data_IF_309625090314
#
_entry.id   IF_309625090314
#
_cell.length_a   1.000
_cell.length_b   1.000
_cell.length_c   1.000
_cell.angle_alpha   90.00
_cell.angle_beta   90.00
_cell.angle_gamma   90.00
#
_symmetry.space_group_name_H-M   'P 1'
#
loop_
_entity.id
_entity.type
_entity.pdbx_description
1 polymer ?
#
# COMPACT_ATOMS: atom_id res chain seq x y z
N UNK A 1 6.61 23.31 -29.04
CA UNK A 1 7.59 23.06 -28.07
C UNK A 1 8.16 21.49 -27.91
N UNK A 2 9.07 21.51 -28.73
CA UNK A 2 9.34 19.88 -28.80
C UNK A 2 9.82 19.58 -27.15
N UNK A 3 9.45 18.53 -26.45
CA UNK A 3 9.98 17.79 -25.45
C UNK A 3 11.89 18.29 -25.63
N UNK A 4 12.75 18.33 -24.94
CA UNK A 4 13.93 18.46 -24.83
C UNK A 4 14.15 16.55 -24.23
N UNK A 5 15.26 15.98 -24.76
CA UNK A 5 16.02 14.68 -24.40
C UNK A 5 16.05 15.27 -22.98
N UNK A 6 16.45 15.45 -22.44
CA UNK A 6 16.58 16.23 -20.91
C UNK A 6 15.39 16.11 -20.38
N UNK A 7 14.27 16.85 -20.67
CA UNK A 7 13.37 16.60 -19.82
C UNK A 7 12.81 15.36 -19.81
N UNK A 8 13.02 14.23 -20.94
CA UNK A 8 12.82 12.73 -20.20
C UNK A 8 13.71 12.32 -20.13
N UNK A 9 14.72 12.27 -20.33
CA UNK A 9 15.79 11.77 -18.70
C UNK A 9 15.74 12.29 -16.93
N UNK A 10 14.92 12.93 -17.04
CA UNK A 10 14.42 13.77 -15.35
C UNK A 10 13.49 12.81 -15.17
N UNK A 11 12.39 12.93 -16.15
CA UNK A 11 11.31 11.74 -15.86
C UNK A 11 11.58 10.18 -16.21
N UNK A 12 12.51 10.01 -17.00
CA UNK A 12 12.99 8.66 -17.13
C UNK A 12 13.84 8.03 -15.74
N UNK A 13 14.46 9.14 -15.34
CA UNK A 13 15.08 8.42 -13.85
C UNK A 13 14.64 8.75 -12.89
N UNK A 14 13.36 9.30 -12.44
CA UNK A 14 12.35 9.03 -11.55
C UNK A 14 11.41 7.69 -11.99
N UNK A 15 11.07 7.61 -12.89
CA UNK A 15 10.54 6.06 -13.70
C UNK A 15 11.44 5.01 -13.52
N UNK A 16 12.41 4.89 -13.23
CA UNK A 16 13.85 4.17 -13.07
C UNK A 16 14.02 3.31 -11.99
N UNK A 17 13.86 4.31 -10.98
CA UNK A 17 13.33 4.21 -9.77
C UNK A 17 12.22 2.94 -9.19
N UNK A 18 11.41 3.13 -10.28
CA UNK A 18 9.92 2.59 -10.27
C UNK A 18 10.42 1.05 -11.09
N UNK A 19 11.20 0.08 -10.53
CA UNK A 19 11.19 -1.25 -10.53
C UNK A 19 9.81 -1.62 -9.80
N UNK A 20 8.67 -1.51 -10.10
CA UNK A 20 7.71 -1.53 -9.04
C UNK A 20 7.18 -2.92 -8.98
N UNK A 21 6.88 -3.23 -7.81
CA UNK A 21 5.96 -4.60 -7.69
C UNK A 21 4.74 -4.51 -7.26
N UNK A 22 4.40 -3.62 -6.80
CA UNK A 22 3.37 -3.29 -6.87
C UNK A 22 2.61 -1.80 -6.89
N UNK A 23 1.03 -1.43 -6.64
CA UNK A 23 0.88 -0.10 -7.30
C UNK A 23 -0.75 0.06 -6.77
N UNK A 24 -0.98 1.02 -5.83
CA UNK A 24 -2.49 1.36 -5.38
C UNK A 24 -2.88 2.67 -5.70
N UNK A 25 -3.83 3.36 -6.27
CA UNK A 25 -4.34 4.26 -6.40
C UNK A 25 -5.96 4.84 -6.01
N UNK A 26 -5.65 5.78 -5.26
CA UNK A 26 -7.03 6.41 -5.07
C UNK A 26 -7.88 6.91 -6.11
N UNK A 27 -9.37 7.50 -5.87
CA UNK A 27 -10.54 7.88 -6.77
C UNK A 27 -9.64 9.25 -6.65
N UNK A 28 -8.97 9.60 -5.94
CA UNK A 28 -8.70 11.39 -5.65
C UNK A 28 -7.40 11.25 -6.36
N UNK A 29 -6.47 10.46 -7.06
CA UNK A 29 -5.15 10.57 -8.07
C UNK A 29 -3.94 10.54 -7.08
N UNK A 30 -4.02 10.42 -5.97
CA UNK A 30 -2.70 9.60 -5.00
C UNK A 30 -2.69 8.39 -5.57
N UNK A 31 -1.44 7.74 -5.98
CA UNK A 31 -0.42 6.97 -6.52
C UNK A 31 0.11 6.02 -4.92
N UNK A 32 0.37 5.26 -4.95
CA UNK A 32 1.26 4.83 -3.74
C UNK A 32 2.20 3.21 -4.15
N UNK A 33 2.96 3.36 -4.08
CA UNK A 33 3.53 2.29 -4.95
C UNK A 33 5.13 1.93 -3.47
N UNK A 34 5.56 0.78 -3.63
CA UNK A 34 6.22 0.46 -2.50
C UNK A 34 7.69 0.13 -3.74
N UNK A 35 8.87 0.03 -3.26
CA UNK A 35 10.63 -0.08 -3.71
C UNK A 35 10.87 -1.56 -3.73
N UNK A 36 11.44 -1.64 -5.23
CA UNK A 36 11.73 -2.81 -5.07
C UNK A 36 12.40 -4.24 -3.75
N UNK A 37 12.94 -3.76 -3.07
CA UNK A 37 13.36 -3.98 -1.81
C UNK A 37 11.73 -3.81 -0.97
N UNK A 38 10.90 -3.43 -1.00
CA UNK A 38 9.70 -3.51 -0.37
C UNK A 38 10.29 -2.58 0.94
N UNK A 39 11.15 -1.70 1.36
CA UNK A 39 11.57 -1.01 1.81
C UNK A 39 11.19 0.63 2.74
N UNK A 40 10.03 0.71 1.54
CA UNK A 40 9.72 1.97 1.37
C UNK A 40 8.40 2.38 1.00
N UNK A 41 7.83 2.95 1.40
CA UNK A 41 6.26 3.03 0.72
C UNK A 41 6.13 4.70 0.23
N UNK A 42 6.52 4.59 -1.15
CA UNK A 42 6.20 6.44 -1.52
C UNK A 42 5.17 6.72 -2.15
N UNK A 43 4.76 7.76 -1.81
CA UNK A 43 3.02 8.40 -2.23
C UNK A 43 3.48 9.62 -3.38
N UNK A 44 2.73 9.79 -4.15
CA UNK A 44 2.86 11.06 -5.30
C UNK A 44 1.23 11.35 -5.63
N UNK A 45 1.09 12.29 -5.84
CA UNK A 45 -0.15 13.10 -6.30
C UNK A 45 0.01 12.95 -7.79
N UNK A 46 -0.84 13.09 -8.95
CA UNK A 46 -1.01 12.81 -10.14
C UNK A 46 -1.49 14.35 -10.35
N UNK A 47 -1.18 14.83 -11.29
CA UNK A 47 -1.10 16.02 -11.93
C UNK A 47 -1.90 15.68 -13.09
N UNK A 48 -2.14 17.21 -13.48
CA UNK A 48 -3.92 17.44 -14.73
C UNK A 48 -2.69 17.17 -15.82
N UNK A 49 -2.10 17.02 -16.09
CA UNK A 49 -1.44 16.51 -17.54
C UNK A 49 -0.45 15.08 -17.20
N UNK A 50 -0.99 14.25 -16.06
CA UNK A 50 -0.78 12.49 -15.96
C UNK A 50 0.84 12.99 -14.99
N UNK A 51 1.40 13.88 -15.10
CA UNK A 51 2.62 13.67 -14.42
C UNK A 51 2.41 12.73 -12.77
N UNK A 52 3.47 12.83 -12.11
CA UNK A 52 3.32 12.29 -10.84
C UNK A 52 4.26 13.51 -9.46
N UNK A 53 4.27 13.92 -8.28
CA UNK A 53 4.94 15.05 -7.55
C UNK A 53 4.58 14.14 -6.12
N UNK A 54 6.00 13.85 -5.90
CA UNK A 54 5.59 13.01 -4.85
C UNK A 54 5.98 13.77 -3.02
N UNK A 55 5.10 13.28 -2.84
CA UNK A 55 4.36 13.72 -1.49
C UNK A 55 4.63 13.02 -0.01
N UNK A 56 4.47 11.87 0.36
CA UNK A 56 5.28 10.95 1.31
C UNK A 56 5.97 9.95 1.15
N UNK A 57 6.80 9.81 1.85
CA UNK A 57 8.02 8.36 1.58
C UNK A 57 7.67 7.94 3.26
N UNK A 58 6.94 6.50 3.00
CA UNK A 58 7.37 6.25 4.54
C UNK A 58 8.37 5.21 4.41
N UNK A 59 9.11 4.98 5.32
CA UNK A 59 10.41 4.47 5.25
C UNK A 59 10.12 3.11 6.50
N UNK A 60 10.77 1.86 6.16
CA UNK A 60 10.51 0.83 7.15
C UNK A 60 11.20 1.45 8.74
N UNK A 61 10.67 1.11 9.67
CA UNK A 61 10.92 1.29 10.92
C UNK A 61 9.53 2.62 11.46
N UNK A 62 8.74 2.91 11.22
CA UNK A 62 7.65 3.19 11.65
C UNK A 62 6.59 2.09 12.03
N UNK A 63 5.85 2.30 13.03
CA UNK A 63 5.56 1.53 14.54
C UNK A 63 4.56 0.16 13.76
N UNK A 64 4.41 -0.07 12.80
CA UNK A 64 3.55 -0.84 11.90
C UNK A 64 3.79 -1.80 11.04
N UNK A 65 5.33 -1.30 10.42
CA UNK A 65 5.19 -2.25 8.96
C UNK A 65 7.38 -2.19 9.11
N UNK A 66 7.65 -3.40 8.80
CA UNK A 66 8.72 -3.94 9.18
C UNK A 66 9.62 -4.45 7.73
N UNK A 67 9.21 -3.39 6.88
CA UNK A 67 10.60 -3.10 5.46
C UNK A 67 10.37 -4.11 4.53
N UNK A 68 9.45 -4.74 4.20
CA UNK A 68 9.25 -5.43 3.30
C UNK A 68 8.22 -5.81 2.65
N UNK A 69 7.32 -4.64 1.80
CA UNK A 69 6.15 -4.46 1.54
C UNK A 69 6.04 -5.52 0.44
N UNK A 70 5.28 -6.37 0.43
CA UNK A 70 5.15 -7.58 -1.10
C UNK A 70 3.84 -6.51 -2.03
N UNK A 71 2.81 -6.26 -1.00
CA UNK A 71 1.74 -5.79 -1.98
C UNK A 71 1.02 -4.61 -1.33
N UNK A 72 0.07 -3.89 -2.33
CA UNK A 72 -0.42 -2.73 -1.82
C UNK A 72 -2.18 -2.37 -2.25
N UNK A 73 -2.92 -2.48 -1.59
CA UNK A 73 -4.61 -2.09 -1.49
C UNK A 73 -4.74 -0.64 -1.26
N UNK A 74 -5.98 0.15 -1.48
CA UNK A 74 -6.82 1.10 -1.29
C UNK A 74 -8.25 1.16 -1.46
N UNK A 75 -8.29 1.27 -0.26
CA UNK A 75 -10.02 1.08 -0.03
C UNK A 75 -10.56 2.28 0.76
N UNK A 76 -11.70 2.60 0.29
CA UNK A 76 -12.36 4.01 0.98
C UNK A 76 -13.59 2.88 1.94
N UNK A 77 -13.49 3.48 3.09
CA UNK A 77 -14.15 2.88 4.20
C UNK A 77 -15.09 4.21 4.40
N UNK A 78 -16.69 4.69 5.45
CA UNK A 78 -17.07 5.56 5.13
C UNK A 78 -16.82 6.90 4.42
N UNK A 79 -16.32 6.70 3.17
CA UNK A 79 -15.91 8.18 3.03
C UNK A 79 -14.38 8.85 2.90
N UNK A 80 -13.62 7.76 4.04
CA UNK A 80 -12.46 8.18 4.29
C UNK A 80 -11.62 6.76 3.56
N UNK A 81 -10.08 7.41 2.67
CA UNK A 81 -9.60 6.29 2.04
C UNK A 81 -8.40 5.55 2.93
N UNK A 82 -8.24 4.48 2.28
CA UNK A 82 -6.84 3.94 3.32
C UNK A 82 -6.19 3.50 1.91
N UNK A 83 -4.65 3.00 2.55
CA UNK A 83 -4.02 2.56 2.20
C UNK A 83 -3.81 0.89 3.00
N UNK A 84 -3.97 0.19 2.64
CA UNK A 84 -3.00 -1.31 3.52
C UNK A 84 -1.62 -1.78 2.44
N UNK A 85 -0.90 -2.24 3.66
CA UNK A 85 0.34 -2.37 2.97
C UNK A 85 0.40 -4.05 3.11
N UNK A 86 0.28 -4.66 2.98
CA UNK A 86 1.22 -6.22 3.15
C UNK A 86 2.70 -6.10 3.47
N UNK A 87 3.11 -7.00 4.30
CA UNK A 87 4.47 -7.04 4.70
C UNK A 87 4.19 -8.62 4.88
N UNK A 88 5.60 -8.90 4.07
CA UNK A 88 6.18 -10.55 4.40
C UNK A 88 6.88 -10.35 5.70
N UNK A 89 8.04 -9.65 5.91
CA UNK A 89 8.81 -9.74 7.64
C UNK A 89 7.81 -9.45 8.78
N UNK A 90 6.73 -8.38 8.93
CA UNK A 90 5.91 -8.42 9.38
C UNK A 90 4.99 -9.52 9.32
N UNK A 91 5.16 -10.42 8.44
CA UNK A 91 3.74 -11.41 8.00
C UNK A 91 1.95 -11.11 8.75
N UNK A 92 1.95 -9.93 7.87
CA UNK A 92 0.75 -9.46 8.17
C UNK A 92 0.53 -8.06 7.29
N UNK A 93 -0.25 -7.65 7.97
CA UNK A 93 -1.28 -6.39 6.88
C UNK A 93 -1.38 -5.07 8.18
N UNK A 94 -0.96 -3.80 7.56
CA UNK A 94 -0.98 -2.20 8.39
C UNK A 94 -1.86 -1.98 7.34
N UNK A 95 -2.19 -0.77 8.11
CA UNK A 95 -3.64 -0.13 7.75
C UNK A 95 -3.36 1.40 7.82
N UNK A 96 -3.27 2.47 6.94
CA UNK A 96 -2.99 3.74 6.95
C UNK A 96 -4.28 4.70 6.40
N UNK A 97 -4.56 5.52 7.29
CA UNK A 97 -5.30 6.62 6.82
C UNK A 97 -4.47 7.52 5.76
N UNK A 98 -5.42 7.65 4.63
CA UNK A 98 -4.85 8.87 4.10
C UNK A 98 -5.69 9.96 4.14
N UNK A 99 -4.44 10.95 4.14
CA UNK A 99 -5.04 12.32 4.12
C UNK A 99 -5.53 13.09 3.00
N UNK A 100 -6.64 13.41 2.84
CA UNK A 100 -7.48 13.73 1.34
C UNK A 100 -6.55 15.06 0.60
N UNK A 101 -5.61 15.83 1.59
CA UNK A 101 -5.21 16.79 0.70
C UNK A 101 -3.88 16.86 0.54
N UNK A 102 -3.11 16.11 1.31
CA UNK A 102 -2.05 15.82 1.23
C UNK A 102 -1.44 14.75 0.76
N UNK A 103 -1.75 13.73 1.21
CA UNK A 103 -1.82 12.10 0.53
C UNK A 103 -0.80 11.53 1.77
N UNK A 104 -0.83 11.98 3.04
CA UNK A 104 -0.03 11.54 3.83
C UNK A 104 -0.72 10.49 4.21
N UNK A 105 0.34 9.76 4.74
CA UNK A 105 -0.40 8.34 5.86
C UNK A 105 -0.26 8.43 7.14
N UNK A 106 -0.98 8.14 8.09
CA UNK A 106 -1.44 7.69 9.26
C UNK A 106 -1.89 6.41 9.60
N UNK A 107 -0.63 6.04 10.60
CA UNK A 107 -0.92 4.20 10.97
C UNK A 107 -1.89 4.61 11.55
N UNK A 108 -2.86 3.09 11.41
CA UNK A 108 -4.12 2.96 11.91
C UNK A 108 -4.32 1.17 12.83
N UNK A 109 -3.36 0.88 12.50
CA UNK A 109 -3.25 -0.63 12.44
C UNK A 109 -2.35 -1.91 11.79
N UNK A 110 -1.93 -2.64 12.74
CA UNK A 110 -1.57 -3.78 12.09
C UNK A 110 -2.13 -5.08 12.73
N UNK A 111 -2.28 -5.99 12.05
CA UNK A 111 -2.58 -7.35 12.24
C UNK A 111 -1.65 -8.36 11.58
N UNK A 112 -0.96 -8.91 12.18
CA UNK A 112 0.05 -9.57 11.68
C UNK A 112 0.02 -11.49 12.66
N UNK A 113 1.13 -12.39 12.26
CA UNK A 113 1.34 -13.27 12.97
C UNK A 113 1.74 -13.01 14.71
N UNK A 114 2.62 -12.10 14.92
CA UNK A 114 2.21 -11.83 16.60
C UNK A 114 1.28 -11.50 17.18
N UNK A 115 0.46 -10.77 16.05
CA UNK A 115 -1.03 -10.33 16.91
C UNK A 115 -2.05 -11.65 17.13
N UNK A 116 -1.54 -12.40 16.85
CA UNK A 116 -2.71 -13.86 16.43
C UNK A 116 -3.05 -14.26 15.05
N UNK A 117 -2.99 -13.35 14.20
CA UNK A 117 -3.44 -13.76 12.88
C UNK A 117 -2.79 -15.11 12.02
N UNK A 118 -3.36 -16.03 11.94
CA UNK A 118 -3.47 -17.43 11.40
C UNK A 118 -3.21 -17.10 9.96
N UNK A 119 -1.62 -16.57 10.03
CA UNK A 119 -0.82 -16.28 8.36
C UNK A 119 0.52 -17.33 8.32
N UNK A 120 0.85 -17.59 7.01
CA UNK A 120 2.23 -18.20 6.43
C UNK A 120 2.91 -17.08 6.22
N UNK A 121 3.57 -17.04 4.88
CA UNK A 121 4.23 -16.02 3.91
C UNK A 121 3.36 -15.48 3.42
N UNK A 122 3.10 -14.01 3.71
CA UNK A 122 2.06 -13.74 2.72
C UNK A 122 2.44 -13.65 1.31
N UNK A 123 1.40 -13.84 0.22
CA UNK A 123 1.91 -13.80 -1.31
C UNK A 123 0.78 -12.39 -1.86
N UNK A 124 -0.12 -12.42 -1.41
CA UNK A 124 -0.87 -10.95 -1.97
C UNK A 124 -2.19 -10.52 -0.93
N UNK A 125 -2.74 -9.51 -1.52
CA UNK A 125 -3.72 -8.91 -0.49
C UNK A 125 -5.41 -8.26 -1.62
N UNK A 126 -6.19 -8.63 -1.04
CA UNK A 126 -7.33 -8.08 -1.87
C UNK A 126 -8.30 -7.51 -0.89
N UNK A 127 -8.90 -6.58 -1.32
CA UNK A 127 -10.38 -5.89 -0.54
C UNK A 127 -11.72 -6.19 -1.26
N UNK A 128 -12.75 -6.19 -0.40
CA UNK A 128 -14.16 -6.74 -0.95
C UNK A 128 -14.85 -6.13 0.01
N UNK A 129 -16.15 -5.52 -0.67
CA UNK A 129 -17.15 -5.22 0.34
C UNK A 129 -18.54 -6.15 0.34
N UNK A 130 -18.93 -6.48 1.27
CA UNK A 130 -19.72 -7.71 1.35
C UNK A 130 -20.84 -7.19 2.30
N UNK A 131 -21.69 -6.69 1.92
CA UNK A 131 -22.72 -6.34 2.87
C UNK A 131 -23.21 -5.19 3.35
N UNK A 132 -22.45 -4.15 2.75
CA UNK A 132 -21.96 -2.70 3.27
C UNK A 132 -20.83 -2.96 4.59
N UNK A 133 -19.65 -3.87 4.71
CA UNK A 133 -18.90 -4.13 5.40
C UNK A 133 -17.70 -4.48 4.29
N UNK A 134 -16.45 -3.72 4.69
CA UNK A 134 -15.06 -3.83 4.10
C UNK A 134 -14.45 -4.85 5.01
N UNK A 135 -13.84 -6.04 3.96
CA UNK A 135 -13.10 -6.97 4.28
C UNK A 135 -11.31 -6.93 3.74
N UNK A 136 -10.28 -7.16 4.09
CA UNK A 136 -9.21 -7.32 3.61
C UNK A 136 -8.84 -9.09 3.60
N UNK A 137 -8.32 -9.55 1.84
CA UNK A 137 -8.45 -10.70 2.45
C UNK A 137 -6.67 -10.94 1.93
N UNK A 138 -6.40 -11.54 3.01
CA UNK A 138 -4.69 -11.66 2.83
C UNK A 138 -4.64 -13.45 2.28
N UNK A 139 -3.62 -13.77 1.44
CA UNK A 139 -3.68 -15.04 0.76
C UNK A 139 -1.58 -15.33 1.69
N UNK A 140 -1.64 -16.21 2.14
CA UNK A 140 -0.08 -16.68 2.53
C UNK A 140 -0.38 -17.91 2.13
N UNK A 141 1.54 -18.38 1.94
CA UNK A 141 1.42 -19.80 1.54
C UNK A 141 2.78 -20.13 1.87
N UNK A 142 2.95 -21.64 2.18
CA UNK A 142 4.16 -22.00 2.25
C UNK A 142 4.59 -23.73 1.74
N UNK A 143 5.28 -24.94 2.00
CA UNK A 143 5.55 -25.85 1.26
C UNK A 143 4.46 -27.03 1.84
N UNK A 144 3.35 -26.77 0.42
CA UNK A 144 2.49 -27.80 0.37
C UNK A 144 1.16 -27.43 1.67
N UNK A 145 1.00 -25.76 1.67
CA UNK A 145 -0.07 -25.35 2.24
C UNK A 145 -0.01 -23.98 2.08
N UNK A 146 -1.49 -23.63 2.21
CA UNK A 146 -1.99 -22.03 2.27
C UNK A 146 -3.04 -21.64 3.02
N UNK A 147 -3.06 -20.83 3.58
CA UNK A 147 -4.00 -20.32 4.39
C UNK A 147 -4.34 -18.72 3.66
N UNK A 148 -6.14 -18.27 3.79
CA UNK A 148 -6.75 -17.49 3.60
C UNK A 148 -7.09 -16.46 5.10
N UNK A 149 -6.43 -15.17 5.55
CA UNK A 149 -6.96 -14.32 6.66
C UNK A 149 -8.09 -13.28 6.50
N UNK A 150 -8.92 -13.17 6.67
CA UNK A 150 -9.77 -12.44 6.63
C UNK A 150 -9.51 -11.23 7.76
N UNK A 151 -9.73 -9.69 7.72
CA UNK A 151 -9.73 -8.83 8.54
C UNK A 151 -10.85 -7.85 7.79
N UNK A 152 -11.38 -7.43 9.19
CA UNK A 152 -12.71 -6.33 8.83
C UNK A 152 -12.06 -5.15 8.88
N UNK A 153 -12.08 -4.40 7.98
CA UNK A 153 -11.51 -3.19 7.99
C UNK A 153 -12.70 -2.43 8.45
N UNK A 154 -12.69 -1.86 9.98
CA UNK A 154 -13.49 -0.89 10.30
C UNK A 154 -13.17 0.94 9.66
N UNK A 155 -14.96 1.26 10.37
CA UNK A 155 -14.43 3.26 9.34
C UNK A 155 -13.68 3.71 10.48
N UNK A 156 -12.66 3.48 11.13
CA UNK A 156 -11.56 4.08 11.81
C UNK A 156 -10.52 3.68 11.17
N UNK A 157 -9.94 2.04 10.29
CA UNK A 157 -9.13 2.06 9.67
C UNK A 157 -8.47 1.04 10.42
N UNK A 158 -8.53 0.47 11.75
CA UNK A 158 -8.19 -0.37 12.31
C UNK A 158 -8.86 -1.82 12.09
N UNK A 159 -7.91 -3.18 12.02
CA UNK A 159 -8.21 -4.29 11.27
C UNK A 159 -8.40 -5.44 12.31
#
# INVERSE_FOLDING_TARGET
>A
AALSWDGLHASVNDITALTQTTLAQTARGFVYTADSSGGAIHGYERTGDGGLVSRVTLSGGALDYRGRVIDLDTVAVAGQSYLLATDSAGRGVSSYRIDPTTGALEVRGLMGAVQGLGVMEPTALETVTIGGATYAVLASAGTGSGALSVLRIHSDGHL
#
